data_IF_493331879591
#
_entry.id   IF_493331879591
#
_cell.length_a   1.000
_cell.length_b   1.000
_cell.length_c   1.000
_cell.angle_alpha   90.00
_cell.angle_beta   90.00
_cell.angle_gamma   90.00
#
_symmetry.space_group_name_H-M   'P 1'
#
loop_
_entity.id
_entity.type
_entity.pdbx_description
1 polymer ?
#
# COMPACT_ATOMS: atom_id res chain seq x y z
N UNK A 1 -22.33 22.10 -9.99
CA UNK A 1 -22.06 21.03 -9.80
C UNK A 1 -21.42 20.77 -9.05
N UNK A 2 -21.62 20.79 -7.87
CA UNK A 2 -20.79 20.43 -6.57
C UNK A 2 -20.37 19.16 -6.11
N UNK A 3 -18.74 19.06 -6.81
CA UNK A 3 -18.08 17.32 -6.64
C UNK A 3 -18.70 16.85 -5.23
N UNK A 4 -19.42 16.15 -5.26
CA UNK A 4 -19.30 14.85 -4.14
C UNK A 4 -18.21 15.47 -2.84
N UNK A 5 -17.92 15.78 -1.78
CA UNK A 5 -16.97 15.64 -0.86
C UNK A 5 -17.07 14.05 -0.54
N UNK A 6 -16.25 13.34 -1.34
CA UNK A 6 -15.30 12.29 -0.59
C UNK A 6 -15.02 11.71 0.63
N UNK A 7 -16.05 11.36 1.40
CA UNK A 7 -15.64 11.45 2.52
C UNK A 7 -14.16 10.33 3.36
N UNK A 8 -12.91 11.25 3.71
CA UNK A 8 -12.06 11.08 4.13
C UNK A 8 -12.24 9.62 4.46
N UNK A 9 -11.42 9.37 4.14
CA UNK A 9 -10.87 7.60 4.88
C UNK A 9 -9.88 7.48 5.50
N UNK A 10 -8.61 7.88 5.51
CA UNK A 10 -7.85 7.99 6.10
C UNK A 10 -7.47 9.37 6.15
N UNK A 11 -6.76 10.27 7.40
CA UNK A 11 -6.54 11.75 7.57
C UNK A 11 -5.35 12.12 8.74
N UNK A 12 -4.19 12.72 8.08
CA UNK A 12 -3.06 12.59 8.51
C UNK A 12 -2.74 13.88 8.71
N UNK A 13 -2.61 14.37 9.84
CA UNK A 13 -1.74 16.05 10.37
C UNK A 13 -1.16 16.01 10.55
N UNK A 14 0.20 16.95 10.42
CA UNK A 14 1.21 17.23 11.11
C UNK A 14 2.12 16.50 11.65
N UNK A 15 2.12 14.96 11.17
CA UNK A 15 2.92 14.03 11.27
C UNK A 15 3.92 13.55 11.33
N UNK A 16 4.85 14.00 12.67
CA UNK A 16 6.59 13.50 12.95
C UNK A 16 6.93 12.68 13.30
N UNK A 17 8.19 12.10 13.11
CA UNK A 17 8.86 10.38 13.58
C UNK A 17 10.29 10.92 13.34
N UNK A 18 10.81 10.67 14.31
CA UNK A 18 12.21 10.71 14.51
C UNK A 18 12.69 9.04 15.01
N UNK A 19 14.12 9.33 14.15
CA UNK A 19 14.80 7.86 14.72
C UNK A 19 15.73 8.13 15.41
N UNK A 20 16.48 8.41 17.13
CA UNK A 20 17.06 9.33 17.93
C UNK A 20 17.38 10.51 17.04
N UNK A 21 18.16 11.38 16.73
CA UNK A 21 18.28 12.33 16.19
C UNK A 21 18.13 13.03 15.19
N UNK A 22 17.49 11.64 14.05
CA UNK A 22 16.91 12.22 12.33
C UNK A 22 15.50 12.09 12.60
N UNK A 23 15.18 13.31 12.37
CA UNK A 23 13.64 13.54 11.63
C UNK A 23 13.43 13.13 10.23
N UNK A 24 12.71 11.78 10.29
CA UNK A 24 12.12 10.90 8.77
C UNK A 24 11.10 11.64 8.28
N UNK A 25 9.92 12.21 9.66
CA UNK A 25 8.70 12.79 9.13
C UNK A 25 8.58 13.91 10.05
N UNK A 26 8.57 15.54 9.40
CA UNK A 26 8.74 16.81 9.48
C UNK A 26 7.14 17.31 9.49
N UNK A 27 6.44 17.00 9.57
CA UNK A 27 5.42 17.44 9.06
C UNK A 27 4.42 16.57 8.10
N UNK A 28 4.29 15.31 7.91
CA UNK A 28 3.49 15.01 6.81
C UNK A 28 1.59 15.32 7.07
N UNK A 29 1.11 16.31 5.87
CA UNK A 29 0.00 16.09 6.17
C UNK A 29 -0.73 15.44 4.71
N UNK A 30 -1.49 14.36 4.68
CA UNK A 30 -2.25 13.54 3.56
C UNK A 30 -3.36 13.04 3.96
N UNK A 31 -4.22 12.76 2.60
CA UNK A 31 -5.84 12.18 2.48
C UNK A 31 -5.61 10.69 1.94
N UNK A 32 -6.01 10.40 2.09
CA UNK A 32 -7.11 9.13 1.51
C UNK A 32 -8.81 8.94 1.69
N UNK A 33 -9.25 9.20 0.56
CA UNK A 33 -10.60 9.21 0.27
C UNK A 33 -11.05 7.52 -0.15
N UNK A 34 -12.49 7.21 -0.05
CA UNK A 34 -12.92 6.06 0.33
C UNK A 34 -12.92 5.33 -1.02
N UNK A 35 -12.41 4.50 -1.60
CA UNK A 35 -11.86 3.95 -2.84
C UNK A 35 -10.74 3.89 -3.83
N UNK A 36 -10.54 5.62 -3.40
CA UNK A 36 -9.44 6.02 -3.63
C UNK A 36 -8.07 5.08 -4.17
N UNK A 37 -7.26 5.34 -5.21
CA UNK A 37 -5.77 5.00 -5.58
C UNK A 37 -4.79 6.58 -5.48
N UNK A 38 -4.38 6.74 -4.13
CA UNK A 38 -2.73 8.08 -4.30
C UNK A 38 -2.11 7.06 -4.47
N UNK A 39 -0.98 7.83 -5.51
CA UNK A 39 0.56 7.43 -5.22
C UNK A 39 0.93 8.67 -4.01
N UNK A 40 1.91 8.42 -3.25
CA UNK A 40 3.17 8.67 -2.80
C UNK A 40 4.08 8.24 -3.50
N UNK A 41 5.41 9.57 -4.19
CA UNK A 41 6.19 9.04 -4.62
C UNK A 41 7.81 9.77 -3.89
N UNK A 42 8.77 9.59 -3.98
CA UNK A 42 9.59 9.97 -3.14
C UNK A 42 11.02 9.48 -3.39
N UNK A 43 12.39 9.93 -3.15
CA UNK A 43 13.56 9.47 -3.20
C UNK A 43 13.56 8.23 -2.08
N UNK A 44 14.76 7.29 -2.31
CA UNK A 44 15.14 6.66 -1.09
C UNK A 44 15.67 7.23 -0.07
N UNK A 45 14.95 7.21 1.46
CA UNK A 45 15.42 7.70 2.24
C UNK A 45 14.53 9.60 2.85
N UNK A 46 13.38 9.29 2.03
CA UNK A 46 12.72 10.66 1.84
C UNK A 46 11.74 10.19 2.86
N UNK A 47 11.15 9.29 3.81
CA UNK A 47 10.25 9.05 4.48
C UNK A 47 9.29 7.92 4.37
N UNK A 48 9.45 7.42 3.32
CA UNK A 48 8.15 6.91 2.32
C UNK A 48 7.33 5.49 3.34
N UNK A 49 8.52 4.53 3.28
CA UNK A 49 8.34 3.39 4.31
C UNK A 49 8.19 3.97 5.83
N UNK A 50 8.45 4.90 6.84
CA UNK A 50 8.53 5.50 8.00
C UNK A 50 6.99 5.67 7.93
N UNK A 51 6.16 6.45 7.14
CA UNK A 51 5.04 7.24 6.92
C UNK A 51 4.28 5.64 7.30
N UNK A 52 4.55 4.30 6.18
CA UNK A 52 3.73 3.16 5.96
C UNK A 52 3.53 2.49 7.37
N UNK A 53 4.66 2.68 7.98
CA UNK A 53 5.46 1.98 9.32
C UNK A 53 3.67 2.59 10.21
N UNK A 54 3.96 4.00 10.94
CA UNK A 54 3.46 5.12 11.45
C UNK A 54 2.07 4.38 11.49
N UNK A 55 1.38 4.83 9.90
CA UNK A 55 -0.10 4.15 9.64
C UNK A 55 -0.12 2.81 9.91
N UNK A 56 0.32 1.88 10.35
CA UNK A 56 0.02 0.14 9.98
C UNK A 56 0.43 0.14 11.62
N UNK A 57 0.67 1.17 12.41
CA UNK A 57 0.58 0.63 13.71
C UNK A 57 2.11 0.29 14.28
N UNK A 58 3.00 0.00 13.73
CA UNK A 58 4.37 -0.63 13.68
C UNK A 58 5.32 0.60 14.29
N UNK A 59 5.13 1.68 14.36
CA UNK A 59 5.88 2.96 14.90
C UNK A 59 5.26 3.67 15.20
N UNK A 60 5.43 4.35 16.85
CA UNK A 60 5.12 5.45 17.40
C UNK A 60 5.36 6.86 16.63
N UNK A 61 4.60 7.43 16.41
CA UNK A 61 4.60 9.12 15.88
C UNK A 61 5.27 9.81 17.19
N UNK A 62 5.78 11.20 16.80
CA UNK A 62 6.58 11.85 17.56
C UNK A 62 5.22 13.20 18.44
N UNK A 63 4.44 13.42 16.96
CA UNK A 63 3.60 14.39 17.44
C UNK A 63 2.86 14.21 16.12
N UNK A 64 1.46 14.84 15.77
CA UNK A 64 0.85 14.44 14.72
C UNK A 64 -0.23 13.65 15.10
N UNK A 65 -1.61 13.92 14.04
CA UNK A 65 -2.76 13.09 14.16
C UNK A 65 -2.96 12.15 13.16
N UNK A 66 -3.16 10.93 13.59
CA UNK A 66 -3.78 10.32 12.17
C UNK A 66 -5.21 9.50 12.77
N UNK A 67 -5.84 9.97 11.68
CA UNK A 67 -7.86 9.52 11.93
C UNK A 67 -7.88 8.41 10.43
N UNK A 68 -8.05 7.37 11.32
CA UNK A 68 -8.86 6.08 10.07
C UNK A 68 -10.53 5.52 10.05
N UNK A 69 -11.26 6.34 9.17
CA UNK A 69 -12.88 6.07 9.73
C UNK A 69 -13.35 7.07 10.62
N UNK A 70 -13.07 8.19 10.41
CA UNK A 70 -12.83 8.99 11.55
C UNK A 70 -12.57 8.86 12.94
N UNK A 71 -11.90 7.93 13.86
CA UNK A 71 -11.42 7.38 14.66
C UNK A 71 -9.69 7.25 14.85
N UNK A 72 -9.54 8.25 16.12
CA UNK A 72 -7.79 7.92 16.05
C UNK A 72 -7.00 6.52 15.97
N UNK A 73 -5.65 6.42 15.47
CA UNK A 73 -5.34 5.37 14.95
C UNK A 73 -3.82 5.04 15.96
N UNK A 74 -3.86 6.60 16.78
CA UNK A 74 -2.53 6.75 18.07
C UNK A 74 -2.78 5.71 18.84
N UNK A 75 -1.89 4.72 18.85
CA UNK A 75 -2.33 3.80 20.21
C UNK A 75 -2.66 2.27 20.24
N UNK A 76 -3.00 2.31 18.92
CA UNK A 76 -3.92 0.95 18.21
C UNK A 76 -2.70 0.14 17.84
N UNK A 77 -2.55 -1.42 17.95
CA UNK A 77 -1.97 -2.41 17.88
C UNK A 77 -2.06 -3.06 16.23
N UNK A 78 -1.17 -2.79 15.56
CA UNK A 78 -1.04 -3.20 14.44
C UNK A 78 -1.99 -4.55 13.77
N UNK A 79 -2.03 -5.29 14.77
CA UNK A 79 -3.22 -6.40 14.67
C UNK A 79 -4.80 -6.13 14.82
N UNK A 80 -4.66 -5.03 15.57
CA UNK A 80 -6.29 -4.52 15.25
C UNK A 80 -6.48 -3.58 14.33
N UNK A 81 -5.42 -2.79 13.45
CA UNK A 81 -5.70 -2.00 12.21
C UNK A 81 -5.98 -2.74 11.09
N UNK A 82 -5.39 -4.24 10.97
CA UNK A 82 -5.65 -5.31 10.37
C UNK A 82 -7.24 -5.37 10.20
N UNK A 83 -7.91 -5.82 11.84
CA UNK A 83 -9.39 -6.23 11.96
C UNK A 83 -10.10 -5.01 11.60
N UNK A 84 -9.54 -3.74 11.20
CA UNK A 84 -10.44 -2.69 11.20
C UNK A 84 -10.51 -2.10 9.70
N UNK A 85 -9.46 -3.44 8.76
CA UNK A 85 -9.36 -3.24 7.29
C UNK A 85 -8.54 -2.25 7.07
N UNK A 86 -7.07 -1.79 7.83
CA UNK A 86 -6.01 -1.31 7.36
C UNK A 86 -5.26 -2.29 7.07
N UNK A 87 -4.57 -2.66 5.93
CA UNK A 87 -3.16 -3.75 5.73
C UNK A 87 -2.02 -2.95 4.75
N UNK A 88 -1.05 -3.60 5.31
CA UNK A 88 0.12 -3.17 5.04
C UNK A 88 0.82 -4.67 4.10
N UNK A 89 1.14 -4.29 2.93
CA UNK A 89 2.02 -4.78 1.94
C UNK A 89 3.37 -4.35 2.53
N UNK A 90 4.43 -4.68 3.21
CA UNK A 90 5.86 -4.23 3.27
C UNK A 90 6.49 -4.44 2.18
N UNK A 91 7.51 -3.55 1.91
CA UNK A 91 9.02 -3.61 1.18
C UNK A 91 9.21 -5.46 1.62
N UNK A 92 10.62 -5.62 0.58
CA UNK A 92 10.68 -7.27 0.44
C UNK A 92 9.48 -8.47 0.67
N UNK A 93 8.15 -8.52 0.70
CA UNK A 93 7.19 -9.06 0.00
C UNK A 93 6.30 -9.56 1.41
N UNK A 94 7.54 -9.68 2.56
CA UNK A 94 6.76 -10.42 3.95
C UNK A 94 6.38 -11.66 4.08
N UNK A 95 6.50 -12.35 2.83
CA UNK A 95 6.02 -14.00 2.99
C UNK A 95 6.86 -14.60 3.48
N UNK A 96 6.16 -15.89 4.46
CA UNK A 96 6.28 -16.88 4.91
C UNK A 96 7.06 -17.96 4.49
N UNK A 97 8.52 -18.16 4.42
CA UNK A 97 8.69 -18.40 2.98
C UNK A 97 8.67 -20.00 3.39
N UNK A 98 9.07 -20.31 4.79
CA UNK A 98 8.49 -21.94 4.56
C UNK A 98 7.52 -22.34 4.52
N UNK A 99 6.28 -21.85 4.61
CA UNK A 99 4.88 -22.06 4.25
C UNK A 99 4.51 -22.42 3.13
N UNK A 100 3.39 -23.22 2.48
CA UNK A 100 2.73 -23.26 1.16
C UNK A 100 2.11 -21.92 0.94
N UNK A 101 1.94 -21.64 0.00
CA UNK A 101 1.58 -20.88 -0.98
C UNK A 101 -0.43 -20.29 -0.63
N UNK A 102 -0.85 -21.71 -0.60
CA UNK A 102 -2.14 -21.77 0.21
C UNK A 102 -2.09 -21.56 1.91
N UNK A 103 -1.25 -22.39 2.31
CA UNK A 103 -1.00 -21.42 3.96
C UNK A 103 -0.33 -20.34 4.11
N UNK A 104 0.13 -19.52 3.25
CA UNK A 104 0.61 -18.28 3.16
C UNK A 104 -1.36 -17.16 2.80
N UNK A 105 -1.44 -17.76 2.15
CA UNK A 105 -3.27 -17.10 1.98
C UNK A 105 -4.35 -16.98 3.25
N UNK A 106 -3.93 -18.56 3.70
CA UNK A 106 -5.18 -18.46 4.74
C UNK A 106 -4.23 -17.66 6.22
N UNK A 107 -3.21 -17.36 6.43
CA UNK A 107 -2.55 -16.45 7.27
C UNK A 107 -3.02 -14.99 7.41
N UNK A 108 -3.33 -14.49 5.82
CA UNK A 108 -4.03 -13.10 5.60
C UNK A 108 -5.60 -13.14 6.07
N UNK A 109 -6.32 -14.09 6.45
CA UNK A 109 -7.13 -14.38 7.01
C UNK A 109 -7.61 -14.77 8.67
N UNK A 110 -6.35 -14.74 9.35
CA UNK A 110 -6.19 -14.82 10.28
C UNK A 110 -6.97 -14.39 11.89
N UNK A 111 -7.00 -12.97 11.63
CA UNK A 111 -8.15 -12.28 12.05
C UNK A 111 -9.64 -12.27 11.86
N UNK A 112 -10.27 -13.18 10.84
CA UNK A 112 -11.38 -13.02 10.77
C UNK A 112 -12.19 -15.57 10.89
N UNK A 113 -12.98 -14.74 11.33
CA UNK A 113 -13.77 -16.39 11.73
C UNK A 113 -15.19 -16.54 10.92
N UNK A 114 -14.74 -15.89 9.99
CA UNK A 114 -16.53 -16.51 8.64
C UNK A 114 -15.68 -17.39 7.99
N UNK A 115 -15.80 -18.31 8.32
CA UNK A 115 -15.05 -19.60 7.32
C UNK A 115 -15.63 -19.51 5.90
N UNK A 116 -17.18 -19.87 5.17
CA UNK A 116 -17.38 -19.64 4.13
C UNK A 116 -17.14 -18.42 3.54
N UNK A 117 -16.67 -17.17 3.83
CA UNK A 117 -16.62 -15.75 3.24
C UNK A 117 -14.88 -15.95 3.13
N UNK A 118 -13.79 -16.89 3.71
CA UNK A 118 -12.56 -17.13 3.68
C UNK A 118 -12.61 -17.81 2.43
N UNK A 119 -13.20 -18.73 2.52
CA UNK A 119 -13.32 -19.77 1.04
C UNK A 119 -13.33 -19.11 -0.13
N UNK A 120 -14.41 -18.23 0.09
CA UNK A 120 -14.93 -17.35 -1.35
C UNK A 120 -14.18 -16.68 -1.95
N UNK A 121 -13.13 -15.91 -0.61
CA UNK A 121 -12.12 -15.24 -0.84
C UNK A 121 -10.88 -15.27 -1.37
N UNK A 122 -10.50 -16.72 -1.01
CA UNK A 122 -9.56 -17.61 -1.32
C UNK A 122 -9.49 -17.23 -3.27
N UNK A 123 -11.29 -17.83 -3.61
CA UNK A 123 -11.42 -18.42 -5.04
C UNK A 123 -10.91 -17.11 -5.40
N UNK A 124 -11.28 -16.27 -5.23
CA UNK A 124 -11.46 -14.71 -5.58
C UNK A 124 -9.52 -14.27 -5.85
N UNK A 125 -9.07 -14.64 -5.17
CA UNK A 125 -8.01 -14.63 -4.98
C UNK A 125 -6.97 -15.50 -6.05
N UNK A 126 -7.45 -16.45 -5.96
CA UNK A 126 -6.94 -17.56 -7.06
C UNK A 126 -7.21 -17.19 -8.66
N UNK A 127 -8.48 -16.68 -8.65
CA UNK A 127 -8.84 -15.85 -10.03
C UNK A 127 -8.29 -14.90 -10.19
N UNK A 128 -7.78 -13.75 -9.50
CA UNK A 128 -7.03 -12.86 -9.54
C UNK A 128 -5.11 -13.21 -10.37
N UNK A 129 -4.98 -14.10 -9.13
CA UNK A 129 -3.34 -15.17 -9.74
C UNK A 129 -3.83 -16.33 -9.72
N UNK A 130 -3.67 -16.73 -10.94
CA UNK A 130 -4.05 -18.04 -11.61
C UNK A 130 -2.83 -18.74 -11.10
N UNK A 131 -1.89 -18.30 -11.56
CA UNK A 131 -0.48 -18.81 -10.80
C UNK A 131 -0.38 -19.67 -9.45
N UNK A 132 -0.89 -18.82 -8.85
CA UNK A 132 -1.22 -19.27 -7.45
C UNK A 132 -1.84 -20.62 -7.00
N UNK A 133 -2.75 -20.69 -7.81
CA UNK A 133 -3.53 -21.62 -7.83
C UNK A 133 -2.78 -22.49 -8.32
N UNK A 134 -2.15 -22.66 -9.56
CA UNK A 134 -1.49 -24.10 -9.81
C UNK A 134 0.02 -24.63 -9.20
N UNK A 135 -0.11 -23.13 -7.76
CA UNK A 135 1.32 -23.42 -7.23
C UNK A 135 0.86 -24.13 -5.20
N UNK A 136 -0.72 -23.89 -5.44
CA UNK A 136 -1.20 -23.81 -4.15
C UNK A 136 -0.14 -24.57 -2.85
N UNK A 137 0.36 -25.70 -3.44
CA UNK A 137 1.07 -26.77 -2.41
C UNK A 137 2.33 -26.38 -2.68
N UNK A 138 2.94 -25.92 -3.81
CA UNK A 138 4.58 -25.10 -3.64
C UNK A 138 4.84 -24.30 -2.42
N UNK A 139 5.88 -24.61 -1.78
CA UNK A 139 6.73 -23.39 -0.78
C UNK A 139 7.31 -22.22 -0.89
N UNK A 140 6.70 -21.26 -0.68
CA UNK A 140 6.57 -20.15 -1.16
C UNK A 140 7.81 -19.30 -1.24
N UNK A 141 8.83 -19.77 -0.63
CA UNK A 141 10.48 -19.44 -0.85
C UNK A 141 11.00 -20.15 -1.98
N UNK A 142 10.10 -20.68 -2.97
CA UNK A 142 10.87 -21.60 -3.57
C UNK A 142 10.37 -20.60 -4.97
N UNK A 143 9.12 -20.07 -4.90
CA UNK A 143 8.61 -18.96 -6.22
C UNK A 143 9.30 -18.12 -6.47
N UNK A 144 9.78 -17.58 -7.82
CA UNK A 144 10.01 -16.09 -8.71
C UNK A 144 9.64 -15.15 -7.61
N UNK A 145 10.45 -14.18 -7.51
CA UNK A 145 10.21 -12.64 -6.86
C UNK A 145 8.54 -12.21 -7.15
N UNK A 146 8.48 -12.34 -8.85
CA UNK A 146 6.93 -11.66 -8.99
C UNK A 146 6.10 -12.58 -8.42
N UNK A 147 6.00 -13.89 -8.40
CA UNK A 147 4.91 -14.81 -8.07
C UNK A 147 5.08 -15.09 -6.27
N UNK A 148 6.05 -14.67 -5.70
CA UNK A 148 6.03 -14.03 -4.30
C UNK A 148 5.24 -12.53 -3.84
N UNK A 149 5.76 -11.49 -4.87
CA UNK A 149 4.85 -10.43 -4.55
C UNK A 149 3.32 -10.53 -4.92
N UNK A 150 2.92 -11.27 -5.73
CA UNK A 150 1.43 -11.77 -6.37
C UNK A 150 0.74 -12.44 -5.00
N UNK A 151 1.90 -13.40 -3.89
CA UNK A 151 1.38 -13.93 -2.88
C UNK A 151 1.14 -13.16 -2.02
N UNK A 152 2.17 -12.23 -1.76
CA UNK A 152 2.04 -11.13 -0.64
C UNK A 152 1.18 -10.12 -0.94
N UNK A 153 0.32 -9.68 -1.76
CA UNK A 153 -1.12 -9.23 -2.49
C UNK A 153 -2.39 -9.72 -1.86
N UNK A 154 -1.93 -11.41 -2.17
CA UNK A 154 -2.76 -12.28 -2.37
C UNK A 154 -3.21 -12.60 -0.89
N UNK A 155 -2.23 -12.29 -0.09
CA UNK A 155 -2.64 -12.29 1.70
C UNK A 155 -2.92 -11.35 1.88
N UNK A 156 -2.64 -9.89 1.24
CA UNK A 156 -3.33 -8.67 2.29
C UNK A 156 -4.83 -8.89 1.56
N UNK A 157 -5.32 -9.53 0.76
CA UNK A 157 -6.81 -9.13 0.11
C UNK A 157 -7.48 -10.32 0.97
N UNK A 158 -6.84 -11.18 1.74
CA UNK A 158 -7.39 -12.31 2.64
C UNK A 158 -8.07 -11.79 3.65
N UNK A 159 -7.52 -10.46 4.24
CA UNK A 159 -7.70 -9.70 5.29
C UNK A 159 -9.12 -8.79 4.85
N UNK A 160 -9.46 -8.42 4.02
CA UNK A 160 -10.70 -8.09 3.07
C UNK A 160 -10.87 -6.13 3.25
N UNK A 161 -9.39 -6.22 2.98
CA UNK A 161 -8.89 -4.59 2.79
C UNK A 161 -9.88 -3.04 2.90
N UNK A 162 -10.02 -2.00 3.57
CA UNK A 162 -10.61 -1.16 3.34
C UNK A 162 -9.76 -0.28 2.67
N UNK A 163 -8.76 -0.62 2.86
CA UNK A 163 -7.38 0.51 2.95
C UNK A 163 -6.67 -0.42 2.78
N UNK A 164 -5.70 -0.49 1.95
CA UNK A 164 -4.44 -1.00 1.17
C UNK A 164 -3.34 -0.57 0.94
N UNK A 165 -2.22 -0.72 1.85
CA UNK A 165 -0.68 0.47 1.71
C UNK A 165 -0.22 -0.38 1.11
N UNK A 166 0.53 -0.10 0.19
CA UNK A 166 1.63 -1.16 -0.67
C UNK A 166 3.19 -0.12 -0.63
N UNK A 167 4.52 -0.73 -0.42
CA UNK A 167 5.41 -0.33 -0.26
C UNK A 167 6.56 -0.69 -1.03
N UNK A 168 6.71 -0.02 -2.15
CA UNK A 168 7.59 -0.18 -3.57
C UNK A 168 7.26 -2.05 -3.81
N UNK A 169 5.71 -1.96 -4.42
CA UNK A 169 5.49 -2.88 -4.98
C UNK A 169 6.15 -3.79 -5.95
N UNK A 170 6.45 -2.70 -6.94
CA UNK A 170 6.94 -3.44 -8.42
C UNK A 170 9.13 -3.41 -7.64
N UNK A 171 9.82 -3.10 -7.04
CA UNK A 171 11.08 -3.13 -6.97
C UNK A 171 11.68 -4.61 -6.95
N UNK A 172 12.70 -5.01 -7.80
CA UNK A 172 13.28 -5.86 -8.27
C UNK A 172 12.66 -6.94 -9.03
N UNK A 173 11.82 -6.69 -9.42
CA UNK A 173 10.66 -7.07 -10.40
C UNK A 173 11.56 -6.73 -12.05
N UNK A 174 11.34 -7.62 -12.42
CA UNK A 174 11.61 -7.73 -14.48
C UNK A 174 10.47 -6.99 -14.36
N UNK A 175 10.33 -6.64 -15.77
CA UNK A 175 9.47 -5.35 -16.30
C UNK A 175 8.29 -5.93 -16.81
N UNK A 176 7.91 -6.94 -17.30
CA UNK A 176 6.95 -7.87 -17.70
C UNK A 176 5.82 -7.89 -16.18
N UNK A 177 6.46 -8.28 -14.91
CA UNK A 177 6.22 -8.61 -13.86
C UNK A 177 5.61 -7.26 -13.70
N UNK A 178 6.22 -6.21 -13.68
CA UNK A 178 5.92 -4.87 -13.25
C UNK A 178 4.77 -4.16 -13.54
N UNK A 179 4.93 -4.73 -14.96
CA UNK A 179 3.18 -4.19 -15.45
C UNK A 179 2.39 -5.05 -14.80
N UNK A 180 2.47 -5.71 -14.62
CA UNK A 180 1.19 -7.52 -14.20
C UNK A 180 0.90 -6.56 -13.04
N UNK A 181 1.78 -6.29 -12.01
CA UNK A 181 1.75 -6.03 -10.89
C UNK A 181 0.67 -4.76 -10.92
N UNK A 182 0.90 -3.70 -11.21
CA UNK A 182 0.33 -2.10 -11.62
C UNK A 182 -1.04 -2.93 -12.39
N UNK A 183 -1.27 -3.68 -13.22
CA UNK A 183 -2.35 -3.87 -13.27
C UNK A 183 -3.20 -4.31 -12.56
N UNK A 184 -2.89 -5.49 -11.90
CA UNK A 184 -3.43 -5.82 -10.46
C UNK A 184 -3.63 -4.68 -9.43
N UNK A 185 -2.95 -3.82 -9.40
CA UNK A 185 -3.16 -3.19 -8.16
C UNK A 185 -4.66 -2.02 -8.84
N UNK A 186 -4.56 -1.34 -9.91
CA UNK A 186 -5.64 -1.10 -10.76
C UNK A 186 -6.92 -1.87 -10.82
N UNK A 187 -7.41 -3.20 -10.89
CA UNK A 187 -8.35 -4.21 -10.51
C UNK A 187 -8.99 -4.26 -8.81
N UNK A 188 -7.62 -4.40 -8.65
CA UNK A 188 -8.54 -4.33 -6.93
C UNK A 188 -8.61 -2.91 -6.46
N UNK A 189 -8.36 -1.72 -6.92
CA UNK A 189 -8.96 -0.23 -6.66
C UNK A 189 -10.28 -0.34 -7.51
N UNK A 190 -10.55 -0.98 -8.67
CA UNK A 190 -11.69 -1.18 -9.46
C UNK A 190 -12.80 -1.66 -8.75
N UNK A 191 -12.33 -2.79 -7.54
CA UNK A 191 -13.32 -3.89 -6.58
C UNK A 191 -13.59 -2.56 -5.90
N UNK A 192 -13.40 -1.49 -5.35
CA UNK A 192 -13.88 -0.43 -4.18
C UNK A 192 -12.25 -0.54 -3.47
N UNK A 193 -11.54 -1.01 -3.44
CA UNK A 193 -10.56 -0.76 -2.33
C UNK A 193 -9.64 0.16 -2.04
N UNK A 194 -9.74 1.09 -1.01
CA UNK A 194 -8.48 2.26 -0.82
C UNK A 194 -7.26 2.02 -0.87
N UNK A 195 -6.28 2.70 -2.04
CA UNK A 195 -5.15 1.77 -1.74
C UNK A 195 -3.60 3.09 -1.75
N UNK A 196 -2.95 3.35 -0.83
CA UNK A 196 -2.02 3.80 -0.36
C UNK A 196 -0.73 3.13 -1.04
N UNK A 197 -0.27 3.90 -2.31
CA UNK A 197 0.73 3.02 -3.38
C UNK A 197 1.92 4.08 -3.06
N UNK A 198 3.07 3.26 -2.61
CA UNK A 198 4.18 4.03 -1.79
C UNK A 198 4.92 3.79 -3.40
N UNK A 199 5.57 4.09 -4.16
CA UNK A 199 6.96 3.87 -5.29
C UNK A 199 7.77 4.92 -5.58
N UNK A 200 8.95 4.34 -5.94
CA UNK A 200 10.29 5.23 -6.21
C UNK A 200 10.11 5.81 -7.73
N UNK A 201 9.15 4.79 -8.38
CA UNK A 201 8.89 4.79 -10.52
C UNK A 201 7.99 5.64 -9.90
N UNK A 202 8.07 6.74 -10.13
CA UNK A 202 7.06 8.00 -10.43
C UNK A 202 6.12 8.07 -11.17
N UNK A 203 6.39 7.39 -11.90
CA UNK A 203 6.07 7.57 -13.86
C UNK A 203 4.75 6.21 -13.66
N UNK A 204 5.12 5.46 -13.34
CA UNK A 204 4.10 3.86 -13.22
C UNK A 204 3.34 4.38 -12.26
N UNK A 205 3.62 4.99 -11.05
CA UNK A 205 2.73 5.34 -9.11
C UNK A 205 1.52 5.81 -10.23
N UNK A 206 2.07 7.62 -10.64
CA UNK A 206 1.30 8.55 -11.09
C UNK A 206 0.70 7.62 -12.54
N UNK A 207 0.66 7.25 -13.37
CA UNK A 207 -0.13 6.42 -14.50
C UNK A 207 -0.79 5.42 -13.95
N UNK A 208 -1.62 5.05 -12.75
CA UNK A 208 -2.44 4.40 -11.91
C UNK A 208 -2.76 4.81 -10.90
N UNK A 209 -2.90 6.14 -10.55
CA UNK A 209 -3.30 6.87 -9.01
C UNK A 209 -4.50 7.76 -9.50
N UNK A 210 -5.54 8.09 -8.98
CA UNK A 210 -6.13 9.47 -9.09
C UNK A 210 -5.22 10.68 -8.73
N UNK A 211 -4.83 10.47 -7.73
CA UNK A 211 -3.84 11.86 -7.16
C UNK A 211 -2.62 11.24 -6.55
N UNK A 212 -1.63 12.36 -6.37
CA UNK A 212 -0.39 12.03 -5.75
C UNK A 212 -0.13 12.85 -4.90
N UNK A 213 0.83 12.26 -3.96
CA UNK A 213 1.69 12.98 -3.04
C UNK A 213 3.56 13.16 -3.32
N UNK A 214 4.05 14.14 -3.20
CA UNK A 214 5.43 14.16 -3.52
C UNK A 214 6.41 14.11 -1.85
N UNK A 215 7.07 12.95 -1.59
CA UNK A 215 7.42 13.16 -0.52
C UNK A 215 9.19 13.51 -0.33
N UNK A 216 9.71 14.62 0.20
CA UNK A 216 10.89 15.11 0.10
C UNK A 216 11.63 15.47 1.50
N UNK A 217 12.42 14.73 2.01
CA UNK A 217 13.01 15.24 3.12
C UNK A 217 12.42 14.78 4.37
N UNK A 218 10.87 14.27 4.62
CA UNK A 218 10.07 14.08 5.65
C UNK A 218 8.93 15.03 5.47
N UNK A 219 9.17 15.91 4.03
CA UNK A 219 7.58 16.92 3.92
C UNK A 219 7.06 16.47 3.00
N UNK A 220 5.43 16.38 2.62
CA UNK A 220 4.66 17.01 1.15
C UNK A 220 5.34 18.35 1.01
N UNK A 221 5.96 18.01 -0.38
CA UNK A 221 5.91 19.29 -1.21
C UNK A 221 5.28 19.80 -2.22
N UNK A 222 4.48 18.57 -2.98
CA UNK A 222 3.72 18.91 -3.87
C UNK A 222 2.73 17.65 -3.63
N UNK A 223 1.27 17.90 -3.82
CA UNK A 223 -0.30 17.39 -4.02
C UNK A 223 -0.95 17.91 -4.97
N UNK A 224 -1.30 17.04 -6.08
CA UNK A 224 -2.45 17.47 -7.17
C UNK A 224 -3.17 16.06 -7.58
N UNK A 225 -3.98 15.85 -8.40
CA UNK A 225 -4.32 15.37 -9.74
C UNK A 225 -2.72 14.71 -9.92
N UNK A 226 -2.71 13.20 -10.35
CA UNK A 226 -2.02 12.51 -11.16
C UNK A 226 -1.46 12.78 -12.14
N UNK A 227 -2.57 13.50 -13.18
CA UNK A 227 -2.51 13.57 -14.51
C UNK A 227 -1.37 15.00 -14.12
N UNK A 228 -1.83 16.04 -13.39
CA UNK A 228 -1.34 17.34 -13.20
C UNK A 228 0.47 17.10 -13.14
N UNK A 229 0.37 16.29 -12.17
CA UNK A 229 1.88 15.74 -11.34
C UNK A 229 2.42 14.89 -12.32
N UNK A 230 2.46 14.44 -13.60
CA UNK A 230 2.74 13.83 -14.84
C UNK A 230 3.87 14.54 -15.48
N UNK A 231 2.87 15.88 -15.83
CA UNK A 231 3.24 16.68 -16.64
C UNK A 231 4.44 17.90 -15.77
N UNK A 232 4.30 18.18 -14.99
CA UNK A 232 4.63 18.91 -14.00
C UNK A 232 6.20 18.88 -14.22
N UNK A 233 7.11 20.28 -14.51
CA UNK A 233 8.62 20.09 -14.62
C UNK A 233 9.11 19.31 -13.50
N UNK A 234 8.61 19.97 -12.75
CA UNK A 234 9.65 19.78 -11.33
C UNK A 234 9.79 18.31 -11.00
N UNK A 235 8.50 17.47 -11.15
CA UNK A 235 8.44 16.04 -10.83
C UNK A 235 8.66 15.02 -12.06
N UNK A 236 9.16 16.15 -13.51
CA UNK A 236 9.28 14.94 -14.47
C UNK A 236 11.46 15.35 -14.22
N UNK A 237 11.70 16.13 -13.97
CA UNK A 237 13.14 16.45 -13.39
C UNK A 237 13.79 15.81 -12.22
N UNK A 238 13.08 15.70 -11.40
CA UNK A 238 13.22 14.98 -10.31
C UNK A 238 13.38 13.36 -10.39
N UNK A 239 11.98 12.80 -11.06
CA UNK A 239 11.90 11.64 -10.80
C UNK A 239 11.43 10.76 -11.96
N UNK A 240 11.58 11.62 -13.27
CA UNK A 240 11.03 10.37 -14.05
C UNK A 240 12.35 10.90 -15.77
N UNK A 241 13.41 11.21 -14.87
CA UNK A 241 14.24 10.96 -16.17
C UNK A 241 14.05 12.24 -17.30
N UNK A 242 14.72 13.07 -17.94
CA UNK A 242 14.52 13.83 -19.13
C UNK A 242 14.21 12.82 -20.17
#
# INVERSE_FOLDING_TARGET
MTTPELKSLLHVRNLKMSYGGIQALRGVDLDVAHGELIALIGSNGAGKTTLLKVLAGLLQPASGTVHYRGTPLIHHAAHQLVQEGLTLVPEGRGIFARLTVKENLQMGSYCRSDEPSIDRDMQNVYELFPRLFERHKQLAGTLSGGEQQMLALGRALMSRPTLLMLDEPSMGLAPMMVTKIFETIQEISARGVSILLVEQNAKLALEVAQRGYVLENGLITSSDSAAKLLVSPAVRQAYMGS
#
